data_IF_794889610200
#
_entry.id   IF_794889610200
#
_cell.length_a   1.000
_cell.length_b   1.000
_cell.length_c   1.000
_cell.angle_alpha   90.00
_cell.angle_beta   90.00
_cell.angle_gamma   90.00
#
_symmetry.space_group_name_H-M   'P 1'
#
loop_
_entity.id
_entity.type
_entity.pdbx_description
1 polymer ?
#
# COMPACT_ATOMS: atom_id res chain seq x y z
N UNK A 1 8.95 10.99 22.15
CA UNK A 1 8.85 9.50 22.27
C UNK A 1 9.63 9.21 23.82
N UNK A 2 9.43 8.55 24.65
CA UNK A 2 10.07 7.93 25.86
C UNK A 2 11.69 7.24 25.17
N UNK A 3 12.33 7.30 23.49
CA UNK A 3 12.69 6.39 23.30
C UNK A 3 13.48 7.67 22.88
N UNK A 4 13.17 8.89 22.82
CA UNK A 4 13.73 10.22 21.65
C UNK A 4 13.15 10.05 20.48
N UNK A 5 12.75 9.41 19.98
CA UNK A 5 12.31 9.34 18.30
C UNK A 5 11.56 10.06 18.39
N UNK A 6 11.06 10.89 17.33
CA UNK A 6 10.57 11.81 16.65
C UNK A 6 10.45 11.86 15.18
N UNK A 7 9.43 11.80 14.62
CA UNK A 7 9.29 11.79 12.92
C UNK A 7 9.01 12.94 12.71
N UNK A 8 9.45 13.29 11.54
CA UNK A 8 9.45 14.97 10.76
C UNK A 8 8.15 15.13 9.83
N UNK A 9 7.80 14.13 9.67
CA UNK A 9 6.48 13.70 9.23
C UNK A 9 5.63 12.54 8.71
N UNK A 10 4.61 12.24 8.66
CA UNK A 10 3.62 11.25 8.20
C UNK A 10 2.54 11.23 7.28
N UNK A 11 3.42 10.53 6.39
CA UNK A 11 2.97 10.43 5.24
C UNK A 11 1.53 8.92 5.06
N UNK A 12 0.09 9.33 5.09
CA UNK A 12 -0.99 8.63 4.54
C UNK A 12 -0.83 8.44 3.31
N UNK A 13 -1.21 7.06 3.13
CA UNK A 13 -1.43 6.75 1.45
C UNK A 13 -2.95 6.71 1.47
N UNK A 14 -3.94 7.51 1.06
CA UNK A 14 -5.56 7.31 0.77
C UNK A 14 -5.51 6.18 -0.59
N UNK A 15 -6.37 5.47 -0.31
CA UNK A 15 -7.06 4.67 -1.15
C UNK A 15 -8.24 4.13 -0.88
N UNK A 16 -9.10 4.30 -1.66
CA UNK A 16 -10.72 3.66 -1.52
C UNK A 16 -10.18 2.07 -1.26
N UNK A 17 -11.53 1.53 -0.50
CA UNK A 17 -11.49 0.10 0.03
C UNK A 17 -11.71 -0.32 -1.14
N UNK A 18 -12.52 -0.61 -1.98
CA UNK A 18 -12.65 -0.93 -3.14
C UNK A 18 -11.00 -1.38 -4.48
N UNK A 19 -10.78 -0.23 -4.23
CA UNK A 19 -9.43 -0.33 -5.00
C UNK A 19 -7.97 -1.29 -4.37
N UNK A 20 -8.32 -1.19 -3.00
CA UNK A 20 -7.11 -1.90 -2.61
C UNK A 20 -7.65 -3.29 -2.07
N UNK A 21 -9.44 -4.10 -2.56
CA UNK A 21 -9.46 -5.55 -2.65
C UNK A 21 -9.19 -5.90 -4.00
N UNK A 22 -9.33 -4.83 -5.00
CA UNK A 22 -8.84 -5.26 -6.44
C UNK A 22 -7.23 -5.70 -6.41
N UNK A 23 -6.30 -4.94 -5.75
CA UNK A 23 -5.08 -4.58 -5.94
C UNK A 23 -4.99 -6.00 -4.75
N UNK A 24 -5.08 -6.55 -3.95
CA UNK A 24 -4.49 -7.57 -3.12
C UNK A 24 -5.14 -8.67 -3.85
N UNK A 25 -6.35 -9.08 -4.20
CA UNK A 25 -7.13 -9.72 -5.15
C UNK A 25 -6.20 -10.41 -5.94
N UNK A 26 -5.58 -9.67 -6.90
CA UNK A 26 -4.99 -9.63 -8.32
C UNK A 26 -3.21 -9.75 -7.75
N UNK A 27 -3.20 -9.42 -6.43
CA UNK A 27 -1.74 -9.95 -6.51
C UNK A 27 -1.52 -11.44 -6.83
N UNK A 28 -0.21 -11.57 -7.15
CA UNK A 28 0.75 -12.59 -7.56
C UNK A 28 1.93 -12.55 -7.30
N UNK A 29 2.69 -13.60 -6.50
CA UNK A 29 4.57 -13.70 -6.42
C UNK A 29 4.86 -14.80 -7.26
N UNK A 30 5.96 -14.69 -7.64
CA UNK A 30 7.28 -15.33 -8.02
C UNK A 30 7.54 -16.36 -7.46
N UNK A 31 7.16 -17.61 -6.42
CA UNK A 31 8.21 -18.36 -5.83
C UNK A 31 9.35 -18.31 -6.09
N UNK A 32 9.83 -17.97 -7.10
CA UNK A 32 11.60 -18.28 -7.46
C UNK A 32 12.33 -17.12 -7.16
N UNK A 33 11.60 -15.86 -7.46
CA UNK A 33 12.28 -14.44 -7.62
C UNK A 33 11.68 -13.61 -6.63
N UNK A 34 10.77 -13.73 -5.75
CA UNK A 34 10.08 -13.17 -4.83
C UNK A 34 9.65 -11.75 -5.67
N UNK A 35 9.37 -11.85 -6.52
CA UNK A 35 8.52 -10.35 -7.59
C UNK A 35 7.91 -11.02 -7.60
N UNK A 36 6.67 -9.82 -7.00
CA UNK A 36 5.04 -9.39 -7.01
C UNK A 36 4.87 -9.00 -8.63
N UNK A 37 3.79 -9.74 -9.00
CA UNK A 37 3.21 -9.28 -9.98
C UNK A 37 1.56 -8.81 -10.13
N UNK A 38 0.88 -8.37 -10.67
CA UNK A 38 -0.61 -8.38 -10.70
C UNK A 38 -1.32 -8.41 -11.99
N UNK A 39 -2.26 -9.04 -12.19
CA UNK A 39 -2.61 -9.83 -13.16
C UNK A 39 -3.33 -8.98 -14.22
N UNK A 40 -3.64 -7.64 -13.50
CA UNK A 40 -4.45 -6.26 -14.37
C UNK A 40 -3.43 -5.82 -15.06
N UNK A 41 -2.67 -4.75 -13.76
CA UNK A 41 -1.71 -3.95 -13.75
C UNK A 41 -0.29 -4.19 -13.99
N UNK A 42 0.10 -5.21 -13.72
CA UNK A 42 1.74 -5.36 -14.33
C UNK A 42 1.44 -7.10 -14.08
N UNK A 43 0.88 -7.49 -15.14
CA UNK A 43 1.11 -9.39 -15.55
C UNK A 43 2.44 -9.55 -15.90
N UNK A 44 3.39 -10.89 -15.28
CA UNK A 44 4.05 -11.05 -16.61
C UNK A 44 4.15 -11.20 -17.85
N UNK A 45 5.19 -10.85 -18.45
CA UNK A 45 5.48 -11.05 -19.87
C UNK A 45 5.67 -12.56 -20.30
N UNK A 46 6.73 -13.07 -19.57
CA UNK A 46 7.09 -15.09 -19.58
C UNK A 46 5.91 -15.52 -19.04
N UNK A 47 5.59 -16.50 -19.97
CA UNK A 47 4.94 -17.95 -19.98
C UNK A 47 4.79 -18.80 -18.82
N UNK A 48 6.36 -19.24 -18.56
CA UNK A 48 7.01 -19.79 -17.80
C UNK A 48 6.90 -19.20 -16.26
N UNK A 49 6.81 -17.58 -16.25
CA UNK A 49 6.79 -17.45 -15.13
C UNK A 49 5.29 -16.86 -14.76
N UNK A 50 4.41 -16.87 -15.73
CA UNK A 50 3.19 -16.79 -15.44
C UNK A 50 2.06 -17.96 -15.20
N UNK A 51 2.97 -19.38 -15.03
CA UNK A 51 2.44 -20.38 -14.70
C UNK A 51 2.36 -20.79 -13.49
N UNK A 52 3.76 -20.24 -13.13
CA UNK A 52 4.30 -20.69 -11.31
C UNK A 52 3.90 -19.43 -10.54
N UNK A 53 2.94 -18.59 -11.23
CA UNK A 53 3.17 -17.51 -9.91
C UNK A 53 1.56 -18.19 -8.88
N UNK A 54 1.94 -17.70 -7.96
CA UNK A 54 1.25 -18.02 -6.71
C UNK A 54 0.05 -16.70 -5.69
N UNK A 55 -0.82 -17.00 -5.78
CA UNK A 55 -1.44 -16.36 -4.86
C UNK A 55 -1.41 -16.71 -2.98
N UNK A 56 -0.63 -15.27 -2.24
CA UNK A 56 -1.08 -15.94 -1.18
C UNK A 56 -2.50 -16.25 -0.47
N UNK A 57 -2.07 -17.31 0.58
CA UNK A 57 -3.39 -17.46 1.04
C UNK A 57 -4.54 -16.77 1.61
N UNK A 58 -4.05 -15.73 2.21
CA UNK A 58 -4.50 -14.16 2.60
C UNK A 58 -5.22 -13.08 1.42
N UNK A 59 -4.40 -13.42 0.35
CA UNK A 59 -5.09 -12.17 -0.76
C UNK A 59 -6.75 -12.80 -1.23
N UNK A 60 -7.54 -13.30 -0.35
CA UNK A 60 -8.93 -12.99 -0.18
C UNK A 60 -9.74 -11.82 -0.18
N UNK A 61 -10.83 -11.92 -0.84
CA UNK A 61 -11.53 -10.58 -0.63
C UNK A 61 -12.09 -10.51 1.01
N UNK A 62 -12.38 -11.42 1.35
CA UNK A 62 -12.98 -11.47 2.54
C UNK A 62 -11.86 -11.92 3.65
N UNK A 63 -10.46 -11.70 3.36
CA UNK A 63 -9.73 -11.42 4.49
C UNK A 63 -8.97 -9.91 4.35
N UNK A 64 -9.18 -9.56 3.19
CA UNK A 64 -8.66 -8.28 3.29
C UNK A 64 -9.83 -6.95 3.17
N UNK A 65 -11.40 -7.43 3.64
CA UNK A 65 -12.35 -6.74 4.22
C UNK A 65 -11.70 -6.64 5.80
N UNK A 66 -12.03 -8.02 6.48
CA UNK A 66 -11.21 -8.05 7.73
C UNK A 66 -10.48 -7.48 7.84
N UNK A 67 -9.33 -6.90 7.30
CA UNK A 67 -7.96 -6.13 7.74
C UNK A 67 -8.30 -4.64 7.58
N UNK A 68 -9.01 -4.72 6.50
CA UNK A 68 -9.23 -2.69 6.40
C UNK A 68 -10.48 -2.27 7.44
N UNK A 69 -11.35 -3.32 8.11
CA UNK A 69 -12.05 -3.15 9.26
C UNK A 69 -11.03 -2.57 10.12
N UNK A 70 -10.29 -3.56 10.38
CA UNK A 70 -9.30 -3.74 11.60
C UNK A 70 -8.57 -2.39 11.50
N UNK A 71 -8.16 -2.26 9.96
CA UNK A 71 -7.61 -0.56 10.16
C UNK A 71 -8.07 0.40 10.79
N UNK A 72 -9.44 0.83 10.16
CA UNK A 72 -10.20 1.58 9.67
C UNK A 72 -10.65 2.24 11.71
N UNK A 73 -10.30 0.65 12.22
CA UNK A 73 -10.69 0.77 14.15
C UNK A 73 -9.48 1.52 14.44
N UNK A 74 -8.50 1.23 13.68
CA UNK A 74 -7.18 2.09 14.46
C UNK A 74 -6.69 3.07 13.66
N UNK A 75 -7.01 3.39 12.72
CA UNK A 75 -6.00 4.11 11.78
C UNK A 75 -6.76 5.89 12.91
N UNK A 76 -7.28 6.44 12.68
CA UNK A 76 -8.17 6.91 13.47
C UNK A 76 -7.18 8.03 14.70
N UNK A 77 -6.70 7.00 15.89
CA UNK A 77 -5.80 7.08 17.20
C UNK A 77 -4.43 7.68 16.47
N UNK A 78 -4.27 7.15 15.56
CA UNK A 78 -2.49 7.05 14.83
C UNK A 78 -2.75 8.05 13.92
N UNK A 79 -3.34 8.14 13.23
CA UNK A 79 -3.45 10.11 12.31
C UNK A 79 -3.45 11.08 13.36
N UNK A 80 -4.83 11.03 14.44
CA UNK A 80 -4.59 12.14 15.39
C UNK A 80 -3.37 12.31 16.19
N UNK A 81 -2.21 11.31 16.40
CA UNK A 81 -1.10 11.48 17.09
C UNK A 81 -0.24 12.14 16.30
N UNK A 82 -0.26 12.23 15.22
CA UNK A 82 0.46 13.18 13.92
C UNK A 82 -0.04 13.98 13.34
N UNK A 83 -1.29 14.35 13.48
CA UNK A 83 -2.26 15.96 12.61
C UNK A 83 -1.66 16.54 12.18
N UNK A 84 -0.26 17.28 13.02
CA UNK A 84 0.16 18.16 12.92
C UNK A 84 1.54 18.49 11.72
N UNK A 85 1.89 17.24 11.43
CA UNK A 85 3.17 16.53 10.51
C UNK A 85 1.70 15.96 9.43
N UNK A 86 0.93 15.27 9.31
CA UNK A 86 0.41 14.62 8.65
C UNK A 86 0.62 14.93 7.15
N UNK A 87 0.63 14.44 5.87
CA UNK A 87 0.47 14.77 4.62
C UNK A 87 0.08 13.64 4.10
N UNK A 88 -1.75 13.68 3.36
CA UNK A 88 -2.18 12.83 2.56
C UNK A 88 -1.66 12.86 0.94
N UNK A 89 -1.95 11.50 0.89
CA UNK A 89 -1.20 11.06 -0.74
C UNK A 89 -2.17 10.61 -1.54
N UNK A 90 -2.77 10.84 -2.43
CA UNK A 90 -3.47 10.13 -3.63
C UNK A 90 -2.36 9.08 -3.82
N UNK A 91 -2.37 7.45 -3.28
CA UNK A 91 -2.40 5.90 -3.26
C UNK A 91 -3.09 5.79 -4.59
N UNK A 92 -3.90 6.09 -5.22
CA UNK A 92 -4.66 5.06 -6.63
C UNK A 92 -3.61 5.53 -7.58
N UNK A 93 -2.67 6.05 -8.20
CA UNK A 93 -1.67 6.41 -9.14
C UNK A 93 -0.94 5.57 -9.02
N UNK A 94 0.02 5.67 -10.03
CA UNK A 94 1.15 4.80 -10.51
C UNK A 94 2.36 4.81 -9.70
N UNK A 95 3.01 3.73 -9.03
CA UNK A 95 4.44 4.15 -8.31
C UNK A 95 4.97 5.14 -8.11
N UNK A 96 5.29 5.42 -9.63
CA UNK A 96 6.24 6.67 -9.89
C UNK A 96 5.67 7.98 -9.55
N UNK A 97 4.64 8.03 -9.99
CA UNK A 97 3.53 9.18 -9.38
C UNK A 97 3.28 9.34 -8.35
N UNK A 98 2.97 8.34 -7.23
CA UNK A 98 2.89 8.33 -6.02
C UNK A 98 4.43 8.75 -5.61
N UNK A 99 5.53 8.58 -5.49
CA UNK A 99 6.38 8.80 -5.46
C UNK A 99 7.48 10.33 -5.67
N UNK A 100 6.75 10.23 -6.85
CA UNK A 100 7.06 11.80 -7.22
C UNK A 100 6.25 12.83 -5.99
N UNK A 101 4.75 12.31 -5.95
CA UNK A 101 3.87 13.51 -5.24
C UNK A 101 4.61 13.02 -3.59
N UNK A 102 5.08 12.07 -3.21
CA UNK A 102 5.52 12.41 -1.51
C UNK A 102 7.26 12.81 -1.41
N UNK A 103 7.98 12.69 -2.74
CA UNK A 103 8.89 13.81 -2.84
C UNK A 103 8.35 15.19 -2.99
N UNK A 104 7.53 16.15 -3.75
CA UNK A 104 7.13 17.13 -3.83
C UNK A 104 6.79 17.40 -2.64
N UNK A 105 5.66 16.85 -2.12
CA UNK A 105 5.32 17.41 -0.15
C UNK A 105 6.70 17.07 0.78
N UNK A 106 7.07 16.36 0.71
CA UNK A 106 8.63 16.40 1.83
C UNK A 106 8.93 17.79 1.69
N UNK A 107 9.49 18.38 0.23
CA UNK A 107 10.09 19.36 0.23
C UNK A 107 9.36 21.12 0.35
N UNK A 108 7.69 20.78 0.83
CA UNK A 108 7.24 21.90 0.89
C UNK A 108 7.13 22.19 2.67
N UNK A 109 7.34 20.81 3.32
CA UNK A 109 7.39 20.55 4.56
C UNK A 109 8.39 20.35 5.56
N UNK A 110 9.11 20.19 4.77
CA UNK A 110 10.92 20.51 5.65
C UNK A 110 11.82 21.44 5.06
#
# INVERSE_FOLDING_TARGET
>A
SEAGITADCFVFLNVPDEVLVERVVGRRTDPETGKIYHMTFSPPDDEEVLARLEQRSDDTEEKVKVRLEQFHTNVAAVKGSYEDISIDIDGTQKPDTVAESIRVALQEKL
#
